data_IF_769210759166
#
_entry.id   IF_769210759166
#
_cell.length_a   1.000
_cell.length_b   1.000
_cell.length_c   1.000
_cell.angle_alpha   90.00
_cell.angle_beta   90.00
_cell.angle_gamma   90.00
#
_symmetry.space_group_name_H-M   'P 1'
#
loop_
_entity.id
_entity.type
_entity.pdbx_description
1 polymer ?
#
# COMPACT_ATOMS: atom_id res chain seq x y z
N UNK A 1 -16.50 -19.71 7.60
CA UNK A 1 -15.37 -19.24 7.78
C UNK A 1 -14.83 -18.00 6.90
N UNK A 2 -15.22 -16.44 8.24
CA UNK A 2 -14.46 -15.46 7.41
C UNK A 2 -13.53 -15.52 7.10
N UNK A 3 -13.07 -15.33 6.03
CA UNK A 3 -11.87 -15.15 5.87
C UNK A 3 -10.74 -13.68 5.51
N UNK A 4 -10.88 -13.48 6.79
CA UNK A 4 -10.54 -12.14 7.58
C UNK A 4 -8.94 -12.83 7.10
N UNK A 5 -8.27 -11.33 5.81
CA UNK A 5 -6.74 -11.52 5.76
C UNK A 5 -6.20 -10.86 7.35
N UNK A 6 -4.95 -11.82 7.23
CA UNK A 6 -4.25 -11.44 8.53
C UNK A 6 -2.84 -11.63 7.71
N UNK A 7 -1.85 -11.42 8.98
CA UNK A 7 -0.26 -11.90 8.41
C UNK A 7 0.23 -10.64 7.15
N UNK A 8 -0.36 -9.61 7.19
CA UNK A 8 0.15 -8.33 6.81
C UNK A 8 0.87 -7.78 7.27
N UNK A 9 1.84 -7.15 7.13
CA UNK A 9 3.29 -6.27 7.52
C UNK A 9 3.74 -4.67 6.59
N UNK A 10 3.90 -3.88 6.90
CA UNK A 10 4.52 -3.31 5.55
C UNK A 10 6.28 -2.70 6.77
N UNK A 11 6.71 -1.72 5.75
CA UNK A 11 8.13 -1.55 6.03
C UNK A 11 8.36 -0.04 5.27
N UNK A 12 8.48 1.00 6.16
CA UNK A 12 9.29 1.95 5.49
C UNK A 12 10.25 2.12 5.20
N UNK A 13 10.94 2.36 3.69
CA UNK A 13 12.38 1.81 3.20
C UNK A 13 12.89 3.79 3.23
N UNK A 14 13.98 3.92 3.47
CA UNK A 14 15.13 4.73 2.98
C UNK A 14 15.12 5.66 2.62
N UNK A 15 14.27 5.09 1.15
CA UNK A 15 13.78 6.22 0.28
C UNK A 15 12.44 6.90 0.26
N UNK A 16 11.64 6.18 1.50
CA UNK A 16 9.92 7.01 1.21
C UNK A 16 9.17 5.77 1.02
N UNK A 17 10.03 4.52 0.02
CA UNK A 17 8.62 3.73 -0.55
C UNK A 17 8.50 2.74 0.63
N UNK A 18 7.43 2.23 0.38
CA UNK A 18 6.60 1.00 1.62
C UNK A 18 6.60 -0.10 0.66
N UNK A 19 7.43 -1.04 1.49
CA UNK A 19 7.72 -2.87 0.82
C UNK A 19 6.57 -3.22 2.00
N UNK A 20 5.45 -4.20 1.69
CA UNK A 20 4.44 -4.82 2.14
C UNK A 20 4.93 -6.17 2.04
N UNK A 21 4.68 -7.09 3.42
CA UNK A 21 4.97 -8.26 2.95
C UNK A 21 3.74 -8.98 3.61
N UNK A 22 3.56 -10.54 3.00
CA UNK A 22 2.72 -11.12 3.84
C UNK A 22 3.27 -12.55 4.38
N UNK A 23 3.13 -12.58 5.59
CA UNK A 23 3.86 -13.85 6.17
C UNK A 23 5.28 -13.74 6.05
N UNK A 24 6.05 -12.51 6.43
CA UNK A 24 7.27 -12.31 6.24
C UNK A 24 7.80 -12.16 4.29
N UNK A 25 7.03 -12.29 3.36
CA UNK A 25 7.13 -12.96 1.98
C UNK A 25 6.84 -11.39 1.63
N UNK A 26 7.81 -10.39 0.63
CA UNK A 26 7.70 -9.78 -0.13
C UNK A 26 5.90 -9.98 -0.87
N UNK A 27 5.07 -8.64 -0.37
CA UNK A 27 3.88 -8.52 -1.81
C UNK A 27 3.81 -7.47 -2.66
N UNK A 28 4.28 -6.69 -1.91
CA UNK A 28 4.45 -5.62 -3.09
C UNK A 28 5.16 -4.48 -2.68
N UNK A 29 5.44 -3.84 -3.40
CA UNK A 29 6.14 -2.14 -2.91
C UNK A 29 5.32 -0.67 -3.48
N UNK A 30 5.28 0.13 -2.99
CA UNK A 30 4.65 1.19 -3.34
C UNK A 30 5.80 2.42 -3.39
N UNK A 31 5.34 3.31 -4.12
CA UNK A 31 6.13 4.43 -4.17
C UNK A 31 5.97 5.56 -4.10
N UNK A 32 6.34 6.51 -3.82
CA UNK A 32 6.07 8.24 -4.37
C UNK A 32 4.80 8.13 -3.42
N UNK A 33 3.64 9.00 -4.09
CA UNK A 33 2.26 9.17 -4.44
C UNK A 33 1.19 8.21 -3.40
N UNK A 34 1.87 7.02 -3.50
CA UNK A 34 1.26 5.82 -3.54
C UNK A 34 1.41 5.65 -1.79
N UNK A 35 2.47 5.34 -1.95
CA UNK A 35 3.44 5.32 -0.49
C UNK A 35 3.02 6.68 0.74
N UNK A 36 2.82 7.71 0.41
CA UNK A 36 2.78 8.63 1.28
C UNK A 36 0.97 8.27 1.16
N UNK A 37 0.07 8.06 0.37
CA UNK A 37 -1.34 7.57 0.43
C UNK A 37 -1.53 6.55 1.57
N UNK A 38 -0.97 5.43 1.28
CA UNK A 38 -0.87 3.82 1.75
C UNK A 38 -0.52 4.81 3.39
N UNK A 39 0.32 5.22 3.87
CA UNK A 39 0.45 5.67 5.14
C UNK A 39 -1.04 6.87 5.69
N UNK A 40 -1.76 7.15 4.98
CA UNK A 40 -2.80 7.84 5.59
C UNK A 40 -3.48 7.43 5.59
N UNK A 41 -3.86 6.23 4.57
CA UNK A 41 -5.30 5.18 4.47
C UNK A 41 -4.74 4.19 5.64
N UNK A 42 -3.56 3.22 5.98
CA UNK A 42 -3.28 3.06 7.54
C UNK A 42 -4.13 2.95 8.80
N UNK A 43 -3.67 4.43 8.90
CA UNK A 43 -3.91 4.98 10.05
C UNK A 43 -5.53 5.06 10.20
N UNK A 44 -6.32 5.02 9.20
CA UNK A 44 -7.76 5.43 9.06
C UNK A 44 -8.54 3.96 8.96
N UNK A 45 -8.30 3.30 8.38
CA UNK A 45 -8.57 1.78 8.03
C UNK A 45 -8.11 0.78 8.62
N UNK A 46 -8.24 -0.64 8.72
CA UNK A 46 -7.77 -1.82 8.75
C UNK A 46 -6.58 -2.12 8.40
N UNK A 47 -5.33 -2.18 8.51
CA UNK A 47 -3.85 -2.50 8.08
C UNK A 47 -4.18 -3.87 7.25
N UNK A 48 -4.75 -4.93 7.79
CA UNK A 48 -4.70 -5.53 7.20
C UNK A 48 -5.96 -5.87 6.16
N UNK A 49 -6.88 -5.27 5.98
CA UNK A 49 -7.47 -4.94 4.78
C UNK A 49 -7.03 -4.15 4.02
N UNK A 50 -6.45 -3.11 4.11
CA UNK A 50 -6.06 -2.53 3.12
C UNK A 50 -5.30 -3.07 2.13
N UNK A 51 -3.70 -3.52 3.45
CA UNK A 51 -2.96 -4.19 2.51
C UNK A 51 -3.16 -5.28 1.58
N UNK A 52 -4.16 -6.10 2.15
CA UNK A 52 -4.79 -7.47 1.53
C UNK A 52 -5.34 -6.90 -0.17
N UNK A 53 -6.31 -5.87 -0.27
CA UNK A 53 -6.86 -4.97 -1.22
C UNK A 53 -5.86 -4.74 -2.13
N UNK A 54 -5.00 -3.65 -1.67
CA UNK A 54 -3.58 -3.45 -2.19
C UNK A 54 -2.81 -4.85 -3.75
N UNK A 55 -2.42 -5.79 -2.45
CA UNK A 55 -1.70 -6.78 -2.68
C UNK A 55 -2.09 -7.79 -3.25
N UNK A 56 -3.35 -7.75 -3.33
CA UNK A 56 -4.65 -8.72 -4.14
C UNK A 56 -4.95 -8.45 -5.59
N UNK A 57 -4.78 -6.80 -6.03
CA UNK A 57 -5.70 -6.41 -7.44
C UNK A 57 -3.97 -5.55 -7.95
N UNK A 58 -2.50 -5.77 -7.32
CA UNK A 58 -1.86 -4.85 -7.72
C UNK A 58 -1.16 -5.51 -9.43
N UNK A 59 -1.82 -6.05 -10.43
CA UNK A 59 -1.28 -6.64 -11.36
C UNK A 59 -1.93 -5.83 -12.74
N UNK A 60 -3.04 -4.84 -12.34
CA UNK A 60 -3.17 -3.92 -13.40
C UNK A 60 -3.31 -2.68 -13.24
N UNK A 61 -3.08 -1.83 -12.22
CA UNK A 61 -3.33 -0.06 -12.12
C UNK A 61 -2.13 0.43 -12.39
N UNK A 62 -0.78 0.19 -13.10
CA UNK A 62 0.29 1.05 -13.11
C UNK A 62 0.11 2.72 -13.84
N UNK A 63 -0.86 2.89 -13.94
CA UNK A 63 -1.19 4.46 -15.54
C UNK A 63 -1.82 5.51 -14.93
N UNK A 64 -2.30 5.50 -13.97
CA UNK A 64 -3.54 6.80 -14.24
C UNK A 64 -3.93 7.57 -12.84
N UNK A 65 -2.98 7.29 -11.43
CA UNK A 65 -3.25 7.81 -10.49
C UNK A 65 -2.89 9.11 -9.83
N UNK A 66 -1.58 9.65 -10.23
CA UNK A 66 -0.29 10.26 -10.14
C UNK A 66 -0.97 11.89 -10.55
N UNK A 67 -2.20 12.30 -11.14
CA UNK A 67 -2.69 13.47 -11.39
C UNK A 67 -3.26 14.15 -10.60
N UNK A 68 -3.90 13.57 -9.36
CA UNK A 68 -4.71 14.66 -8.69
C UNK A 68 -4.43 14.37 -7.19
N UNK A 69 -3.11 14.43 -6.37
CA UNK A 69 -2.79 14.80 -5.35
C UNK A 69 -2.24 15.97 -5.21
N UNK A 70 -3.13 16.78 -3.88
CA UNK A 70 -2.45 17.88 -3.87
C UNK A 70 -1.19 18.48 -3.40
N UNK A 71 0.08 17.38 -3.20
CA UNK A 71 1.27 17.52 -2.91
C UNK A 71 2.42 17.38 -4.19
N UNK A 72 1.90 17.28 -5.06
CA UNK A 72 2.12 17.15 -6.81
C UNK A 72 1.62 18.49 -7.83
N UNK A 73 1.33 19.31 -7.23
CA UNK A 73 1.03 20.69 -7.30
C UNK A 73 1.63 21.78 -6.90
N UNK A 74 3.56 21.44 -6.44
CA UNK A 74 4.45 22.04 -6.06
C UNK A 74 5.39 22.23 -6.95
#
# INVERSE_FOLDING_TARGET
>A
MTNTPDGFTYRVRKSGDIEMLHHGRPAGVLRGAKAARFLVDVDQEDPQELMARLTGNYRHGNERAAKNHPRNRG
#
